data_IF_000280695346
#
_entry.id   IF_000280695346
#
_cell.length_a   1.000
_cell.length_b   1.000
_cell.length_c   1.000
_cell.angle_alpha   90.00
_cell.angle_beta   90.00
_cell.angle_gamma   90.00
#
_symmetry.space_group_name_H-M   'P 1'
#
loop_
_entity.id
_entity.type
_entity.pdbx_description
1 polymer ?
#
# COMPACT_ATOMS: atom_id res chain seq x y z
N UNK A 1 1.31 9.06 -29.32
CA UNK A 1 1.37 9.88 -27.70
C UNK A 1 1.02 8.41 -27.21
N UNK A 2 2.06 8.33 -26.15
CA UNK A 2 1.78 7.31 -24.85
C UNK A 2 0.79 8.05 -24.21
N UNK A 3 0.07 7.01 -23.60
CA UNK A 3 -1.39 7.10 -22.70
C UNK A 3 -0.67 7.80 -20.93
N UNK A 4 -0.28 8.82 -20.74
CA UNK A 4 -0.01 8.25 -18.97
C UNK A 4 -1.04 7.99 -18.18
N UNK A 5 -0.40 6.92 -17.76
CA UNK A 5 -1.50 6.49 -16.81
C UNK A 5 -1.89 6.80 -15.52
N UNK A 6 -2.84 7.41 -15.34
CA UNK A 6 -3.21 7.67 -14.45
C UNK A 6 -3.93 6.96 -13.14
N UNK A 7 -3.06 6.09 -12.13
CA UNK A 7 -3.89 5.46 -11.32
C UNK A 7 -4.28 6.28 -9.71
N UNK A 8 -5.60 5.72 -9.43
CA UNK A 8 -5.89 6.09 -8.31
C UNK A 8 -6.37 5.21 -7.39
N UNK A 9 -6.91 5.82 -6.07
CA UNK A 9 -6.97 4.50 -5.02
C UNK A 9 -8.47 4.15 -5.70
N UNK A 10 -7.74 2.82 -4.89
CA UNK A 10 -9.26 1.72 -5.21
C UNK A 10 -9.28 0.99 -6.77
N UNK A 11 -8.11 1.37 -7.64
CA UNK A 11 -7.92 0.78 -9.18
C UNK A 11 -7.31 -0.57 -8.69
N UNK A 12 -7.29 -1.44 -9.67
CA UNK A 12 -6.91 -2.29 -9.50
C UNK A 12 -5.92 -2.79 -11.51
N UNK A 13 -4.78 -3.54 -11.12
CA UNK A 13 -3.71 -4.26 -12.28
C UNK A 13 -4.65 -5.45 -12.17
N UNK A 14 -4.52 -5.55 -14.08
CA UNK A 14 -4.55 -6.59 -14.40
C UNK A 14 -3.73 -7.02 -14.96
N UNK A 15 -3.04 -7.89 -14.62
CA UNK A 15 -1.35 -8.35 -14.84
C UNK A 15 -1.21 -8.91 -16.21
N UNK A 16 -0.43 -8.20 -17.15
CA UNK A 16 0.21 -9.00 -18.53
C UNK A 16 1.56 -10.16 -18.65
N UNK A 17 1.06 -10.64 -19.56
CA UNK A 17 1.82 -12.25 -19.83
C UNK A 17 3.48 -11.91 -19.63
N UNK A 18 4.31 -10.44 -20.84
CA UNK A 18 5.14 -10.15 -21.02
C UNK A 18 5.47 -9.75 -19.35
N UNK A 19 4.65 -9.06 -18.75
CA UNK A 19 5.60 -8.13 -17.31
C UNK A 19 5.95 -8.87 -16.56
N UNK A 20 5.16 -10.25 -16.26
CA UNK A 20 4.93 -11.33 -15.51
C UNK A 20 6.02 -12.55 -15.64
N UNK A 21 6.78 -12.06 -17.09
CA UNK A 21 7.58 -12.81 -17.81
C UNK A 21 9.25 -12.19 -17.12
N UNK A 22 9.05 -10.99 -17.47
CA UNK A 22 10.02 -10.12 -17.31
C UNK A 22 10.46 -10.02 -15.75
N UNK A 23 9.25 -10.05 -14.82
CA UNK A 23 9.27 -9.95 -13.59
C UNK A 23 9.43 -11.12 -12.80
N UNK A 24 9.24 -12.22 -13.07
CA UNK A 24 9.42 -13.77 -12.64
C UNK A 24 7.73 -14.06 -11.77
N UNK A 25 7.08 -12.95 -12.15
CA UNK A 25 5.98 -12.91 -11.20
C UNK A 25 4.81 -13.92 -12.24
N UNK A 26 4.98 -14.89 -12.70
CA UNK A 26 3.96 -16.05 -13.53
C UNK A 26 3.00 -16.22 -12.72
N UNK A 27 2.65 -16.05 -11.39
CA UNK A 27 1.77 -16.12 -10.66
C UNK A 27 0.24 -15.41 -10.68
N UNK A 28 0.84 -14.23 -11.15
CA UNK A 28 0.17 -13.28 -11.46
C UNK A 28 -0.34 -13.01 -13.25
N UNK A 29 0.22 -14.11 -14.33
CA UNK A 29 -0.63 -14.02 -15.43
C UNK A 29 -2.38 -13.66 -15.78
N UNK A 30 -2.61 -12.40 -16.10
CA UNK A 30 -4.41 -12.65 -16.38
C UNK A 30 -4.77 -12.60 -15.11
N UNK A 31 -4.65 -12.32 -14.12
CA UNK A 31 -4.94 -11.80 -12.93
C UNK A 31 -5.25 -10.23 -12.53
N UNK A 32 -6.26 -10.14 -12.29
CA UNK A 32 -6.79 -8.71 -11.40
C UNK A 32 -6.50 -8.60 -10.40
N UNK A 33 -5.34 -7.68 -9.92
CA UNK A 33 -5.32 -7.81 -8.12
C UNK A 33 -5.90 -6.38 -8.51
N UNK A 34 -6.49 -5.61 -7.23
CA UNK A 34 -6.29 -4.53 -6.31
C UNK A 34 -5.51 -4.00 -5.58
N UNK A 35 -4.85 -2.86 -5.67
CA UNK A 35 -4.11 -2.00 -5.06
C UNK A 35 -4.26 -1.83 -3.76
N UNK A 36 -3.99 -1.96 -2.54
CA UNK A 36 -4.29 -1.59 -1.38
C UNK A 36 -3.53 -0.62 -0.98
N UNK A 37 -3.71 -0.21 0.30
CA UNK A 37 -2.86 1.07 0.93
C UNK A 37 -1.76 0.11 1.78
N UNK A 38 -0.89 0.47 1.46
CA UNK A 38 0.91 -0.78 1.76
C UNK A 38 1.42 1.03 2.32
N UNK A 39 2.21 0.37 3.44
CA UNK A 39 2.82 2.16 4.10
C UNK A 39 4.57 2.17 4.10
N UNK A 40 5.04 2.38 4.29
CA UNK A 40 6.58 2.65 3.43
C UNK A 40 7.32 4.04 4.45
N UNK A 41 8.21 3.49 4.90
CA UNK A 41 9.57 4.50 5.53
C UNK A 41 9.99 5.78 4.25
N UNK A 42 9.76 6.88 4.31
CA UNK A 42 10.22 8.28 3.42
C UNK A 42 10.96 9.01 4.53
N UNK A 43 12.43 9.01 3.69
CA UNK A 43 13.39 9.61 4.25
C UNK A 43 13.56 11.03 3.31
N UNK A 44 13.24 11.64 3.64
CA UNK A 44 13.18 13.12 3.28
C UNK A 44 15.12 14.03 3.59
N UNK A 45 15.89 13.00 4.42
CA UNK A 45 17.52 13.16 5.12
C UNK A 45 17.04 14.10 6.03
N UNK A 46 16.12 14.86 6.80
CA UNK A 46 16.09 14.65 7.91
C UNK A 46 15.24 14.30 8.75
N UNK A 47 14.13 13.60 8.31
CA UNK A 47 13.29 12.80 9.47
C UNK A 47 12.94 11.43 8.61
N UNK A 48 12.55 10.64 9.04
CA UNK A 48 11.81 9.27 8.44
C UNK A 48 10.29 9.36 8.60
N UNK A 49 9.65 9.52 8.35
CA UNK A 49 7.93 9.60 8.28
C UNK A 49 7.41 8.26 7.46
N UNK A 50 6.28 7.51 7.98
CA UNK A 50 5.75 6.43 7.23
C UNK A 50 4.56 7.00 6.46
N UNK A 51 4.85 6.96 5.12
CA UNK A 51 3.66 6.84 4.06
C UNK A 51 2.63 6.08 3.36
N UNK A 52 1.39 6.27 2.83
CA UNK A 52 0.79 5.51 2.66
C UNK A 52 1.23 5.58 0.96
N UNK A 53 0.95 4.38 0.30
CA UNK A 53 0.77 4.66 -1.16
C UNK A 53 0.38 3.35 -1.42
N UNK A 54 -0.16 2.84 -2.67
CA UNK A 54 -1.30 2.10 -3.63
C UNK A 54 -0.30 0.62 -3.48
N UNK A 55 -0.47 -0.41 -3.13
CA UNK A 55 0.59 -1.69 -3.69
C UNK A 55 0.11 -2.91 -3.60
N UNK A 56 0.91 -4.06 -3.05
CA UNK A 56 0.24 -5.60 -3.21
C UNK A 56 1.09 -5.91 -2.17
N UNK A 57 1.21 -7.24 -1.59
CA UNK A 57 1.96 -8.07 -0.69
C UNK A 57 1.60 -9.00 -1.71
N UNK A 58 2.97 -10.20 -2.29
CA UNK A 58 2.78 -10.50 -3.20
C UNK A 58 2.46 -12.54 -2.03
N UNK A 59 2.28 -13.30 -2.27
CA UNK A 59 1.92 -14.45 -1.57
C UNK A 59 3.35 -14.99 -1.34
N UNK A 60 3.87 -15.05 0.29
CA UNK A 60 5.25 -15.59 0.41
C UNK A 60 6.33 -14.64 0.43
N UNK A 61 5.74 -13.48 0.37
CA UNK A 61 6.67 -12.11 0.21
C UNK A 61 6.74 -11.53 1.93
N UNK A 62 7.30 -11.21 2.12
CA UNK A 62 7.57 -10.89 3.97
C UNK A 62 7.42 -8.59 3.71
N UNK A 63 7.40 -8.17 2.68
CA UNK A 63 7.81 -7.10 2.38
C UNK A 63 6.50 -6.56 1.25
N UNK A 64 5.42 -5.20 1.43
CA UNK A 64 4.79 -5.11 0.50
C UNK A 64 5.67 -4.46 -0.79
N UNK A 65 4.81 -4.38 -2.07
CA UNK A 65 5.45 -4.07 -3.08
C UNK A 65 4.71 -2.71 -3.66
N UNK A 66 5.13 -1.06 -3.75
CA UNK A 66 4.72 0.08 -4.12
C UNK A 66 4.24 -0.46 -5.98
N UNK A 67 2.98 0.32 -6.25
CA UNK A 67 2.87 0.56 -7.23
C UNK A 67 4.26 0.93 -8.56
N UNK A 68 5.00 1.86 -7.73
CA UNK A 68 5.86 3.01 -8.14
C UNK A 68 7.68 1.55 -8.31
N UNK A 69 7.44 0.63 -7.26
CA UNK A 69 8.34 -0.24 -7.42
C UNK A 69 8.03 -1.37 -8.70
N UNK A 70 6.51 -1.56 -9.09
CA UNK A 70 6.62 -2.44 -9.55
C UNK A 70 6.08 -2.13 -11.15
N UNK A 71 6.18 -1.08 -11.33
CA UNK A 71 6.15 0.02 -12.75
C UNK A 71 6.64 0.88 -12.81
N UNK A 72 7.48 1.35 -12.31
CA UNK A 72 7.88 2.83 -12.15
C UNK A 72 7.10 4.26 -11.83
N UNK A 73 8.07 4.97 -11.39
CA UNK A 73 7.14 6.72 -11.33
C UNK A 73 6.40 6.73 -12.49
N UNK A 74 6.61 6.87 -13.48
CA UNK A 74 5.75 7.37 -14.23
C UNK A 74 4.74 6.13 -15.53
N UNK A 75 4.97 4.67 -14.84
CA UNK A 75 4.32 3.56 -15.08
C UNK A 75 5.05 3.48 -16.61
N UNK A 76 6.55 3.68 -16.85
CA UNK A 76 7.04 2.88 -18.22
C UNK A 76 7.47 1.64 -17.91
N UNK A 77 7.54 0.80 -16.95
CA UNK A 77 7.33 -0.74 -17.08
C UNK A 77 5.82 -1.55 -17.09
N UNK A 78 4.60 -0.90 -17.18
CA UNK A 78 3.72 -1.23 -17.16
C UNK A 78 3.40 -2.40 -18.23
N UNK A 79 4.05 -2.72 -18.89
CA UNK A 79 4.20 -3.58 -20.49
C UNK A 79 2.48 -3.60 -20.94
N UNK A 80 1.88 -4.50 -21.09
CA UNK A 80 0.90 -5.31 -21.20
C UNK A 80 0.14 -5.52 -20.18
N UNK A 81 0.26 -4.89 -19.18
CA UNK A 81 -0.69 -4.84 -17.80
C UNK A 81 -2.15 -3.79 -18.47
N UNK A 82 -3.18 -3.65 -18.02
CA UNK A 82 -4.40 -3.17 -17.72
C UNK A 82 -4.36 -2.58 -16.91
N UNK A 83 -5.18 -1.37 -16.58
CA UNK A 83 -5.21 -0.63 -15.51
C UNK A 83 -7.02 -1.06 -15.75
N UNK A 84 -7.00 -1.15 -14.75
CA UNK A 84 -8.83 -1.65 -14.39
C UNK A 84 -9.54 -0.60 -12.97
N UNK A 85 -9.95 0.50 -13.89
CA UNK A 85 -10.78 1.08 -13.05
C UNK A 85 -12.08 1.16 -11.84
N UNK A 86 -11.24 1.28 -10.38
CA UNK A 86 -12.09 0.99 -9.53
C UNK A 86 -13.33 1.62 -8.98
N UNK A 87 -14.82 1.18 -8.72
CA UNK A 87 -15.90 1.64 -8.70
C UNK A 87 -15.82 2.30 -7.11
N UNK A 88 -16.97 3.12 -6.97
CA UNK A 88 -17.04 3.86 -5.77
C UNK A 88 -17.03 2.95 -4.12
N UNK A 89 -17.50 1.90 -4.58
CA UNK A 89 -17.38 1.15 -3.79
C UNK A 89 -15.35 0.33 -2.51
N UNK A 90 -15.24 0.68 -4.19
CA UNK A 90 -13.62 -0.27 -4.26
C UNK A 90 -13.00 1.11 -3.58
N UNK A 91 -13.44 2.12 -3.62
CA UNK A 91 -12.82 3.64 -2.89
C UNK A 91 -12.75 3.62 -1.79
N UNK A 92 -14.45 3.45 -1.08
CA UNK A 92 -14.78 3.41 -0.16
C UNK A 92 -13.86 2.22 0.96
N UNK A 93 -14.08 1.19 0.43
CA UNK A 93 -13.42 -0.44 1.20
C UNK A 93 -11.62 0.44 1.58
N UNK A 94 -11.05 0.79 0.27
CA UNK A 94 -9.45 1.24 0.27
C UNK A 94 -10.08 2.52 1.28
N UNK A 95 -10.55 3.22 1.67
CA UNK A 95 -10.19 4.43 2.71
C UNK A 95 -10.79 3.68 4.15
N UNK A 96 -11.40 2.55 3.76
CA UNK A 96 -11.73 2.38 5.13
C UNK A 96 -10.63 1.61 5.68
N UNK A 97 -9.54 0.66 4.87
CA UNK A 97 -8.63 -0.04 5.49
C UNK A 97 -7.31 1.00 6.31
N UNK A 98 -7.78 2.35 5.50
CA UNK A 98 -7.12 3.37 5.94
C UNK A 98 -7.15 4.47 7.57
N UNK A 99 -8.32 4.19 7.86
CA UNK A 99 -9.27 4.70 8.56
C UNK A 99 -9.15 3.04 9.88
N UNK A 100 -9.34 2.13 9.49
CA UNK A 100 -9.07 1.16 10.89
C UNK A 100 -7.60 0.99 11.44
N UNK A 101 -6.40 0.83 10.54
CA UNK A 101 -5.38 1.90 10.71
C UNK A 101 -5.14 2.48 11.77
N UNK A 102 -5.45 3.53 10.98
CA UNK A 102 -5.14 4.84 12.09
C UNK A 102 -5.52 4.49 13.60
N UNK A 103 -7.52 4.34 13.65
CA UNK A 103 -7.80 3.83 14.91
C UNK A 103 -7.25 2.68 15.60
N UNK A 104 -6.53 2.05 15.08
CA UNK A 104 -6.11 0.66 15.84
C UNK A 104 -4.53 1.46 16.75
N UNK A 105 -3.95 2.00 16.04
CA UNK A 105 -2.77 3.08 16.42
C UNK A 105 -3.12 4.20 17.33
N UNK A 106 -4.37 4.73 17.35
CA UNK A 106 -4.47 5.57 17.87
C UNK A 106 -4.94 5.16 19.61
N UNK A 107 -5.83 3.75 19.86
CA UNK A 107 -5.84 2.99 20.80
C UNK A 107 -4.94 2.61 21.31
N UNK A 108 -3.45 2.27 20.44
CA UNK A 108 -2.21 1.39 21.12
C UNK A 108 -1.66 3.02 21.99
N UNK A 109 -1.87 3.84 21.41
CA UNK A 109 -0.89 5.30 22.11
C UNK A 109 -1.92 5.96 23.64
N UNK A 110 -3.58 5.52 22.95
CA UNK A 110 -4.28 6.01 24.62
C UNK A 110 -4.45 4.66 25.69
N UNK A 111 -3.92 3.52 24.86
CA UNK A 111 -3.04 2.56 26.26
C UNK A 111 -2.00 2.83 26.87
N UNK A 112 -1.01 2.75 25.90
CA UNK A 112 0.18 3.18 26.63
C UNK A 112 0.57 4.38 27.27
N UNK A 113 -0.21 5.90 26.80
CA UNK A 113 -0.12 6.83 27.69
C UNK A 113 -1.04 6.81 29.37
N UNK A 114 -2.40 6.26 29.24
CA UNK A 114 -2.79 5.42 30.29
C UNK A 114 -2.05 4.43 31.00
N UNK A 115 -1.15 3.72 30.74
CA UNK A 115 0.06 3.14 31.77
C UNK A 115 0.59 3.77 32.47
N UNK A 116 1.14 4.74 31.37
CA UNK A 116 2.86 5.90 31.88
C UNK A 116 2.12 6.92 33.29
N UNK A 117 0.72 6.84 33.39
CA UNK A 117 0.26 7.65 34.41
C UNK A 117 0.07 6.90 35.59
N UNK A 118 0.27 5.30 36.10
CA UNK A 118 0.39 4.85 37.09
C UNK A 118 1.53 4.58 37.78
N UNK A 119 2.32 6.20 38.10
CA UNK A 119 3.49 6.44 38.48
C UNK A 119 3.65 6.89 40.22
N UNK A 120 2.10 6.59 40.69
CA UNK A 120 1.34 6.70 42.01
C UNK A 120 2.03 5.73 43.50
N UNK A 121 2.51 4.87 43.08
CA UNK A 121 2.78 3.55 43.93
C UNK A 121 4.61 3.39 44.25
N UNK A 122 5.33 4.42 43.85
CA UNK A 122 6.45 4.06 44.78
C UNK A 122 6.26 4.75 46.31
N UNK A 123 5.79 3.48 47.11
CA UNK A 123 5.76 3.84 48.56
C UNK A 123 6.88 4.21 49.12
N UNK A 124 6.73 5.23 49.57
CA UNK A 124 8.16 5.83 50.81
C UNK A 124 7.94 5.23 51.75
#
# INVERSE_FOLDING_TARGET
MEQKIKFERGDSVKFGKEWCKENHSKHLIGKTVMMTPQWFEYDNGLYCEEQECPGMLEEGSDEPESVYHLFGNEFENFMDCELVKGSESDKVAYQKIITDAQEVEAKAWEKFTAEEHDFSHIEG
#
